data_IF_825624406596
#
_entry.id   IF_825624406596
#
_cell.length_a   1.000
_cell.length_b   1.000
_cell.length_c   1.000
_cell.angle_alpha   90.00
_cell.angle_beta   90.00
_cell.angle_gamma   90.00
#
_symmetry.space_group_name_H-M   'P 1'
#
loop_
_entity.id
_entity.type
_entity.pdbx_description
1 polymer ?
#
# COMPACT_ATOMS: atom_id res chain seq x y z
N UNK A 1 2.78 -17.93 -21.94
CA UNK A 1 2.36 -18.51 -20.66
C UNK A 1 3.25 -17.77 -19.27
N UNK A 2 2.50 -16.54 -18.90
CA UNK A 2 3.35 -16.04 -17.80
C UNK A 2 3.05 -16.45 -16.57
N UNK A 3 4.24 -16.89 -15.97
CA UNK A 3 4.42 -16.96 -14.47
C UNK A 3 4.33 -15.90 -13.85
N UNK A 4 3.05 -15.89 -12.94
CA UNK A 4 2.80 -15.01 -11.84
C UNK A 4 3.79 -15.23 -10.82
N UNK A 5 4.55 -13.48 -10.89
CA UNK A 5 5.78 -13.97 -9.66
C UNK A 5 4.72 -13.27 -8.16
N UNK A 6 3.80 -13.97 -7.70
CA UNK A 6 3.39 -13.91 -6.08
C UNK A 6 3.36 -14.11 -5.15
N UNK A 7 4.50 -15.38 -5.27
CA UNK A 7 4.97 -15.88 -3.79
C UNK A 7 6.30 -16.35 -3.65
N UNK A 8 7.25 -15.10 -3.31
CA UNK A 8 8.61 -14.98 -2.98
C UNK A 8 8.96 -14.46 -1.62
N UNK A 9 8.08 -14.85 -0.55
CA UNK A 9 8.74 -14.35 1.10
C UNK A 9 9.18 -15.44 1.23
N UNK A 10 9.61 -16.32 0.81
CA UNK A 10 10.69 -17.42 1.62
C UNK A 10 11.21 -18.10 0.76
N UNK A 11 12.49 -17.85 0.71
CA UNK A 11 13.60 -18.21 -0.06
C UNK A 11 13.58 -19.44 0.15
N UNK A 12 13.45 -21.04 0.02
CA UNK A 12 13.94 -22.11 0.28
C UNK A 12 15.00 -22.33 -0.69
N UNK A 13 15.39 -21.71 -1.26
CA UNK A 13 16.69 -22.47 -2.00
C UNK A 13 17.58 -21.78 -1.43
N UNK A 14 18.95 -22.48 -1.91
CA UNK A 14 20.80 -21.59 -2.18
C UNK A 14 20.47 -20.42 -3.18
N UNK A 15 21.11 -19.21 -2.62
CA UNK A 15 21.61 -18.26 -3.76
C UNK A 15 22.67 -18.68 -4.18
N UNK A 16 22.99 -18.91 -5.43
CA UNK A 16 24.05 -19.00 -6.21
C UNK A 16 24.53 -18.24 -7.47
N UNK A 17 25.71 -17.45 -6.95
CA UNK A 17 26.15 -16.27 -7.51
C UNK A 17 27.38 -17.17 -8.30
N UNK A 18 27.68 -16.77 -9.38
CA UNK A 18 28.86 -17.31 -10.24
C UNK A 18 29.16 -18.76 -10.25
N UNK A 19 28.31 -19.59 -9.92
CA UNK A 19 28.62 -20.80 -8.99
C UNK A 19 29.51 -21.41 -7.89
N UNK A 20 29.19 -20.12 -7.06
CA UNK A 20 29.23 -20.15 -5.69
C UNK A 20 28.00 -19.54 -4.50
N UNK A 21 27.86 -20.81 -3.89
CA UNK A 21 26.64 -20.77 -3.18
C UNK A 21 27.23 -19.56 -1.73
N UNK A 22 25.72 -18.77 -1.78
CA UNK A 22 26.45 -17.48 -0.69
C UNK A 22 24.90 -17.61 0.28
N UNK A 23 25.50 -17.38 1.79
CA UNK A 23 24.63 -17.62 2.84
C UNK A 23 24.20 -15.82 2.84
N UNK A 24 23.39 -15.71 2.15
CA UNK A 24 22.60 -14.46 2.46
C UNK A 24 22.09 -13.91 3.54
N UNK A 25 21.43 -15.03 4.52
CA UNK A 25 21.65 -14.66 5.97
C UNK A 25 22.21 -14.21 6.78
N UNK A 26 23.79 -14.39 6.44
CA UNK A 26 24.78 -14.04 6.84
C UNK A 26 24.73 -12.77 6.76
N UNK A 27 24.90 -12.40 5.58
CA UNK A 27 24.98 -11.20 5.15
C UNK A 27 23.76 -10.01 5.50
N UNK A 28 22.53 -10.80 5.48
CA UNK A 28 21.72 -9.65 5.60
C UNK A 28 21.62 -9.07 7.10
N UNK A 29 21.90 -9.83 7.98
CA UNK A 29 22.16 -9.46 9.59
C UNK A 29 23.19 -8.88 9.57
N UNK A 30 23.94 -9.02 8.73
CA UNK A 30 25.30 -7.31 9.03
C UNK A 30 24.85 -6.49 8.81
N UNK A 31 23.86 -6.29 8.08
CA UNK A 31 23.40 -5.12 7.61
C UNK A 31 22.26 -4.51 8.38
N UNK A 32 21.08 -5.56 8.24
CA UNK A 32 19.74 -5.03 9.59
C UNK A 32 19.48 -6.20 10.35
N UNK A 33 19.97 -6.40 11.61
CA UNK A 33 19.47 -8.15 12.45
C UNK A 33 18.52 -8.30 12.93
N UNK A 34 17.44 -7.05 12.65
CA UNK A 34 16.29 -7.57 13.46
C UNK A 34 14.82 -7.85 12.34
N UNK A 35 15.21 -7.81 10.91
CA UNK A 35 14.01 -7.87 10.52
C UNK A 35 13.60 -9.61 9.73
N UNK A 36 15.41 -10.34 9.70
CA UNK A 36 15.96 -11.37 9.30
C UNK A 36 15.92 -12.41 9.95
N UNK A 37 15.48 -13.47 9.76
CA UNK A 37 15.66 -14.19 10.43
C UNK A 37 16.22 -15.55 9.56
N UNK A 38 17.39 -16.02 10.39
CA UNK A 38 17.49 -17.44 9.17
C UNK A 38 17.05 -19.04 9.29
N UNK A 39 15.63 -18.51 9.14
CA UNK A 39 15.18 -19.86 9.19
C UNK A 39 13.58 -19.67 8.56
N UNK A 40 13.35 -20.71 7.76
CA UNK A 40 11.95 -20.60 7.24
C UNK A 40 11.29 -21.57 7.85
N UNK A 41 10.92 -21.28 9.20
CA UNK A 41 9.85 -21.97 9.58
C UNK A 41 8.32 -21.39 9.15
N UNK A 42 7.19 -22.01 9.52
CA UNK A 42 5.87 -21.58 8.81
C UNK A 42 4.98 -21.45 10.63
N UNK A 43 4.79 -19.95 10.99
CA UNK A 43 4.03 -20.02 11.73
C UNK A 43 2.27 -20.37 11.94
N UNK A 44 2.02 -20.67 12.86
CA UNK A 44 0.70 -20.97 12.80
C UNK A 44 -0.24 -19.88 12.44
N UNK A 45 -1.39 -19.84 11.70
CA UNK A 45 -2.27 -18.38 11.25
C UNK A 45 -2.64 -18.03 12.53
N UNK A 46 -2.89 -16.68 12.13
CA UNK A 46 -2.65 -15.20 13.47
C UNK A 46 -3.67 -14.45 13.15
N UNK A 47 -5.03 -14.87 11.98
CA UNK A 47 -6.10 -14.18 12.18
C UNK A 47 -7.21 -14.65 13.07
N UNK A 48 -7.00 -16.22 13.26
CA UNK A 48 -8.24 -16.64 14.17
C UNK A 48 -7.87 -15.77 15.51
N UNK A 49 -7.17 -15.23 15.86
CA UNK A 49 -7.09 -14.35 17.71
C UNK A 49 -7.67 -12.82 17.38
N UNK A 50 -8.34 -12.63 16.24
CA UNK A 50 -9.34 -11.70 15.38
C UNK A 50 -8.40 -10.19 15.71
N UNK A 51 -6.97 -10.04 15.56
CA UNK A 51 -6.05 -8.85 15.33
C UNK A 51 -6.50 -7.76 14.86
N UNK A 52 -7.62 -7.29 13.90
CA UNK A 52 -8.07 -6.29 13.37
C UNK A 52 -9.27 -5.84 13.75
N UNK A 53 -9.03 -4.43 14.04
CA UNK A 53 -9.98 -3.84 15.36
C UNK A 53 -10.86 -2.79 13.99
N UNK A 54 -12.20 -2.31 14.47
CA UNK A 54 -13.33 -1.63 13.62
C UNK A 54 -13.61 -2.32 12.42
N UNK A 55 -14.05 -3.89 12.66
CA UNK A 55 -14.10 -4.51 11.78
C UNK A 55 -13.18 -4.69 9.98
N UNK A 56 -11.98 -4.50 10.50
CA UNK A 56 -11.28 -4.51 9.34
C UNK A 56 -10.60 -5.89 8.96
N UNK A 57 -10.33 -6.47 7.74
CA UNK A 57 -10.51 -7.58 7.56
C UNK A 57 -9.29 -8.47 7.30
N UNK A 58 -8.85 -9.46 8.35
CA UNK A 58 -7.71 -9.95 8.73
C UNK A 58 -7.26 -11.16 6.99
N UNK A 59 -5.77 -11.28 6.63
CA UNK A 59 -5.82 -11.70 5.98
C UNK A 59 -4.70 -12.29 6.26
N UNK A 60 -4.21 -13.66 6.30
CA UNK A 60 -2.68 -14.29 6.52
C UNK A 60 -1.95 -14.04 5.72
N UNK A 61 -0.55 -13.53 6.05
CA UNK A 61 1.02 -13.31 5.77
C UNK A 61 1.61 -14.06 6.16
N UNK A 62 2.74 -14.39 5.26
CA UNK A 62 4.14 -15.01 6.04
C UNK A 62 4.02 -14.42 7.42
N UNK A 63 4.14 -15.67 8.16
CA UNK A 63 4.31 -15.63 9.82
C UNK A 63 3.84 -14.09 10.29
N UNK A 64 2.79 -13.57 9.59
CA UNK A 64 2.20 -12.04 9.89
C UNK A 64 0.77 -12.22 9.65
N UNK A 65 -0.13 -11.45 10.53
CA UNK A 65 -1.51 -11.43 9.81
C UNK A 65 -0.87 -10.08 9.09
N UNK A 66 -2.23 -9.34 8.75
CA UNK A 66 -2.51 -8.22 7.58
C UNK A 66 -3.90 -7.95 7.65
N UNK A 67 -3.83 -6.84 8.45
CA UNK A 67 -5.48 -5.75 8.32
C UNK A 67 -5.43 -4.98 7.19
N UNK A 68 -6.69 -4.91 6.31
CA UNK A 68 -7.17 -3.98 5.53
C UNK A 68 -8.08 -3.35 6.40
N UNK A 69 -7.87 -2.07 6.23
CA UNK A 69 -8.60 -0.97 7.02
C UNK A 69 -9.38 -0.52 5.92
N UNK A 70 -9.68 -0.65 4.63
CA UNK A 70 -9.97 0.64 3.40
C UNK A 70 -11.58 0.41 3.60
N UNK A 71 -12.46 -0.50 3.98
CA UNK A 71 -13.19 -0.18 4.07
C UNK A 71 -13.97 0.98 5.47
N UNK A 72 -12.92 0.75 6.50
CA UNK A 72 -13.58 1.45 7.49
C UNK A 72 -12.73 3.16 7.66
N UNK A 73 -13.69 3.61 8.77
CA UNK A 73 -12.42 4.76 8.95
C UNK A 73 -11.42 4.73 10.04
N UNK A 74 -10.39 3.74 9.96
CA UNK A 74 -9.57 3.20 11.09
C UNK A 74 -8.47 3.08 9.93
N UNK A 75 -7.04 3.61 10.43
CA UNK A 75 -5.95 3.28 10.08
C UNK A 75 -4.66 2.30 10.66
N UNK A 76 -3.79 2.38 10.40
CA UNK A 76 -3.10 1.60 11.07
C UNK A 76 -2.68 0.46 10.74
N UNK A 77 -1.43 -0.41 11.33
CA UNK A 77 -1.59 -2.35 11.04
C UNK A 77 -2.77 -3.14 12.18
N UNK A 78 -3.10 -2.60 12.68
CA UNK A 78 -4.43 -3.46 13.17
C UNK A 78 -5.83 -2.73 13.22
N UNK A 79 -6.01 -1.77 12.61
CA UNK A 79 -6.81 -0.96 11.93
C UNK A 79 -7.56 -0.09 13.71
N UNK A 80 -6.85 -0.47 14.93
CA UNK A 80 -7.31 0.62 15.78
C UNK A 80 -6.75 1.88 16.11
N UNK A 81 -6.35 2.70 14.97
CA UNK A 81 -6.29 4.23 14.83
C UNK A 81 -7.13 4.83 14.01
N UNK A 82 -8.00 5.78 14.59
CA UNK A 82 -8.92 6.95 13.79
C UNK A 82 -8.42 7.33 12.51
N UNK A 83 -8.82 7.23 11.40
CA UNK A 83 -7.97 7.94 9.96
C UNK A 83 -8.49 9.53 10.30
N UNK A 84 -7.49 10.17 10.16
CA UNK A 84 -7.48 11.86 9.66
C UNK A 84 -8.76 12.02 8.77
N UNK A 85 -9.55 12.92 8.95
CA UNK A 85 -10.33 13.50 8.28
C UNK A 85 -10.57 14.89 7.79
N UNK A 86 -10.33 15.31 6.71
CA UNK A 86 -10.56 16.69 6.19
C UNK A 86 -11.88 17.32 5.82
N UNK A 87 -12.03 18.11 5.66
CA UNK A 87 -13.64 18.88 5.49
C UNK A 87 -12.82 20.32 4.33
N UNK A 88 -13.95 20.15 3.22
CA UNK A 88 -14.09 21.03 2.74
C UNK A 88 -15.01 22.17 2.23
N UNK A 89 -15.00 22.66 2.16
CA UNK A 89 -16.27 23.98 2.11
C UNK A 89 -16.17 24.67 0.69
N UNK A 90 -15.01 23.88 -0.14
CA UNK A 90 -15.62 24.65 -1.88
C UNK A 90 -14.59 25.71 -2.26
N UNK A 91 -13.58 26.02 -0.99
CA UNK A 91 -13.05 26.79 -1.29
C UNK A 91 -11.33 26.52 -0.46
N UNK A 92 -11.39 25.74 -0.49
CA UNK A 92 -10.42 24.64 0.92
C UNK A 92 -9.79 23.79 -0.10
N UNK A 93 -8.06 23.74 0.13
CA UNK A 93 -7.46 22.27 -0.71
C UNK A 93 -6.42 22.11 -0.14
N UNK A 94 -5.97 20.76 -0.21
CA UNK A 94 -4.60 20.73 0.44
C UNK A 94 -3.77 20.08 -0.59
N UNK A 95 -2.17 20.21 -0.44
CA UNK A 95 -1.57 19.85 -1.30
C UNK A 95 -0.29 19.26 -1.01
N UNK A 96 -0.09 17.96 -1.61
CA UNK A 96 1.22 17.36 -1.00
C UNK A 96 2.52 17.46 -2.32
N UNK A 97 2.99 18.48 -1.67
CA UNK A 97 4.56 18.32 -2.15
C UNK A 97 5.48 17.68 -2.42
N UNK A 98 5.58 16.32 -3.07
CA UNK A 98 6.95 15.62 -3.83
C UNK A 98 8.07 16.18 -3.89
N UNK A 99 9.26 15.84 -3.06
CA UNK A 99 10.94 16.41 -2.92
C UNK A 99 11.14 16.13 -4.16
N UNK A 100 10.59 15.31 -4.85
CA UNK A 100 10.89 15.13 -6.48
C UNK A 100 10.28 14.56 -7.16
N UNK A 101 10.38 14.64 -8.47
CA UNK A 101 9.42 13.50 -9.42
C UNK A 101 9.07 12.64 -9.10
N UNK A 102 8.13 11.82 -9.04
CA UNK A 102 8.44 10.44 -8.71
C UNK A 102 7.55 9.99 -10.44
N UNK A 103 8.49 9.04 -11.28
CA UNK A 103 7.87 8.38 -12.17
C UNK A 103 7.56 6.80 -11.66
N UNK A 104 6.21 6.16 -12.00
CA UNK A 104 6.00 5.13 -11.90
C UNK A 104 4.93 4.22 -12.92
N UNK A 105 5.56 3.09 -13.29
CA UNK A 105 4.12 2.61 -14.71
C UNK A 105 3.00 2.17 -13.66
N UNK A 106 3.14 2.40 -12.18
CA UNK A 106 1.80 1.50 -11.54
C UNK A 106 1.53 2.34 -10.14
N UNK A 107 0.19 2.89 -10.27
CA UNK A 107 0.21 3.87 -9.28
C UNK A 107 -1.23 3.08 -8.89
N UNK A 108 -1.61 3.11 -6.96
CA UNK A 108 -2.10 2.87 -6.77
C UNK A 108 -2.82 4.18 -5.63
N UNK A 109 -4.23 4.73 -6.16
CA UNK A 109 -4.55 5.72 -5.16
C UNK A 109 -5.39 4.95 -4.53
N UNK A 110 -5.74 5.21 -3.08
CA UNK A 110 -7.30 5.34 -2.27
C UNK A 110 -7.47 5.88 -1.36
N UNK A 111 -8.72 6.25 -1.76
CA UNK A 111 -9.28 7.82 -0.89
C UNK A 111 -11.06 7.46 -0.24
N UNK A 112 -11.34 7.96 0.58
CA UNK A 112 -12.33 7.97 1.22
C UNK A 112 -12.83 9.49 1.13
N UNK A 113 -14.66 9.24 0.26
CA UNK A 113 -15.04 10.89 0.44
C UNK A 113 -16.45 10.91 0.48
N UNK A 114 -17.18 12.19 0.71
CA UNK A 114 -18.45 11.98 1.26
C UNK A 114 -18.78 13.41 0.73
N UNK A 115 -19.76 13.81 -0.22
CA UNK A 115 -20.27 14.84 -1.00
C UNK A 115 -21.70 15.05 -1.10
N UNK A 116 -22.46 15.64 -1.19
CA UNK A 116 -23.83 16.47 -1.75
C UNK A 116 -23.64 16.89 -2.92
N UNK A 117 -22.50 17.67 -3.12
CA UNK A 117 -22.53 18.17 -4.52
C UNK A 117 -22.38 17.14 -5.96
N UNK A 118 -23.41 17.53 -6.99
CA UNK A 118 -22.89 16.28 -7.90
C UNK A 118 -22.03 16.61 -8.58
N UNK A 119 -20.92 17.50 -8.74
CA UNK A 119 -19.47 18.19 -9.11
C UNK A 119 -18.67 18.51 -8.03
N UNK A 120 -17.43 17.62 -8.31
CA UNK A 120 -16.08 18.21 -7.20
C UNK A 120 -15.11 17.61 -7.46
N UNK A 121 -13.67 18.50 -7.47
CA UNK A 121 -12.09 17.72 -7.76
C UNK A 121 -12.24 16.96 -6.22
N UNK A 122 -11.42 15.77 -6.35
CA UNK A 122 -10.75 14.58 -5.48
C UNK A 122 -9.54 14.93 -5.01
N UNK A 123 -8.61 14.66 -6.08
CA UNK A 123 -7.63 14.27 -6.62
C UNK A 123 -7.08 14.94 -7.71
N UNK A 124 -5.70 15.52 -7.71
CA UNK A 124 -5.16 15.82 -9.03
C UNK A 124 -3.59 15.48 -8.72
N UNK A 125 -3.04 14.45 -9.61
CA UNK A 125 -1.29 14.52 -9.46
C UNK A 125 -1.26 15.04 -10.45
N UNK A 126 0.10 16.31 -10.60
CA UNK A 126 0.71 17.15 -12.09
C UNK A 126 1.86 16.62 -11.58
N UNK A 127 2.91 16.82 -12.56
CA UNK A 127 4.70 17.06 -13.01
C UNK A 127 4.86 18.64 -13.43
N UNK A 128 5.83 18.97 -13.12
CA UNK A 128 6.26 20.52 -13.85
C UNK A 128 7.00 20.06 -15.25
N UNK A 129 7.82 18.84 -14.85
CA UNK A 129 8.38 19.00 -16.59
C UNK A 129 7.71 18.13 -17.61
N UNK A 130 6.43 17.32 -16.99
CA UNK A 130 5.24 16.21 -17.96
C UNK A 130 4.13 16.94 -17.92
N UNK A 131 3.59 16.99 -18.92
CA UNK A 131 2.18 16.96 -19.28
C UNK A 131 1.36 15.69 -18.32
N UNK A 132 2.05 14.88 -17.60
CA UNK A 132 1.17 13.91 -17.00
C UNK A 132 0.43 14.01 -15.68
N UNK A 133 -1.33 13.53 -16.05
CA UNK A 133 -1.74 14.17 -15.15
C UNK A 133 -3.19 12.84 -14.65
N UNK A 134 -2.49 12.44 -13.71
CA UNK A 134 -3.67 11.61 -13.09
C UNK A 134 -4.93 12.58 -12.35
N UNK A 135 -6.26 13.13 -12.96
CA UNK A 135 -7.49 13.45 -12.12
C UNK A 135 -8.51 12.35 -11.41
N UNK A 136 -8.56 12.68 -10.62
CA UNK A 136 -10.27 11.75 -10.11
C UNK A 136 -11.18 13.18 -9.74
N UNK A 137 -12.55 12.97 -10.14
CA UNK A 137 -13.17 13.94 -10.40
C UNK A 137 -14.85 13.26 -9.76
N UNK A 138 -15.94 14.01 -9.22
CA UNK A 138 -17.34 13.50 -9.44
C UNK A 138 -18.31 14.45 -10.61
N UNK A 139 -18.74 13.58 -11.70
CA UNK A 139 -19.32 14.20 -12.16
C UNK A 139 -20.47 13.91 -12.35
N UNK A 140 -21.72 14.44 -12.42
CA UNK A 140 -23.47 14.25 -12.39
C UNK A 140 -23.77 12.89 -11.37
N UNK A 141 -22.73 13.17 -9.81
CA UNK A 141 -22.59 12.36 -9.03
C UNK A 141 -22.01 10.65 -9.48
N UNK A 142 -21.33 10.57 -10.31
CA UNK A 142 -20.38 9.55 -10.60
C UNK A 142 -18.78 9.75 -10.49
N UNK A 143 -18.23 9.12 -9.87
CA UNK A 143 -16.87 8.93 -10.42
C UNK A 143 -16.20 9.46 -11.62
N UNK A 144 -15.38 9.63 -11.59
CA UNK A 144 -14.64 10.02 -12.85
C UNK A 144 -13.20 9.87 -13.11
N UNK A 145 -12.34 9.12 -13.73
CA UNK A 145 -10.95 9.27 -13.73
C UNK A 145 -10.46 9.43 -15.01
N UNK A 146 -9.65 10.82 -14.89
CA UNK A 146 -8.70 11.31 -16.21
C UNK A 146 -7.19 11.41 -16.14
N UNK A 147 -7.17 10.20 -17.20
CA UNK A 147 -5.24 9.86 -17.73
C UNK A 147 -5.46 10.76 -18.56
N UNK A 148 -3.81 11.90 -18.67
CA UNK A 148 -3.31 12.44 -19.40
C UNK A 148 -1.61 12.11 -19.12
#
# INVERSE_FOLDING_TARGET
MPYSVKDLWAVSEILVLNGKAVDIALFARAQDSGSIQPACHRQSPQCDTQPCMSQGVCSEGWNRFVCDCTATTFTGPTCGKEATTLTFNGSQYMTVRLWRELRGQAEEVRLRFRTTRPVGLLLVSSTEQSGDRLQVTVTGGRLRLHLR
#
